data_IF_429532604381
#
_entry.id   IF_429532604381
#
_cell.length_a   1.000
_cell.length_b   1.000
_cell.length_c   1.000
_cell.angle_alpha   90.00
_cell.angle_beta   90.00
_cell.angle_gamma   90.00
#
_symmetry.space_group_name_H-M   'P 1'
#
loop_
_entity.id
_entity.type
_entity.pdbx_description
1 polymer ?
#
# COMPACT_ATOMS: atom_id res chain seq x y z
N UNK A 1 43.98 -4.62 69.12
CA UNK A 1 43.18 -4.29 67.83
C UNK A 1 42.48 -5.26 67.11
N UNK A 2 41.46 -5.50 67.01
CA UNK A 2 39.73 -4.55 67.07
C UNK A 2 39.66 -5.23 65.64
N UNK A 3 38.87 -5.58 65.10
CA UNK A 3 37.05 -5.82 64.83
C UNK A 3 36.80 -6.91 63.43
N UNK A 4 35.74 -7.78 64.11
CA UNK A 4 34.64 -7.80 63.76
C UNK A 4 34.24 -7.38 62.37
N UNK A 5 33.16 -7.67 61.67
CA UNK A 5 31.49 -9.28 61.74
C UNK A 5 31.80 -9.99 60.01
N UNK A 6 31.00 -10.56 59.60
CA UNK A 6 29.95 -11.20 60.07
C UNK A 6 28.43 -10.30 59.40
N UNK A 7 27.67 -11.61 58.82
CA UNK A 7 26.55 -11.86 57.74
C UNK A 7 26.65 -11.54 56.65
N UNK A 8 26.32 -12.24 55.72
CA UNK A 8 24.99 -13.23 55.21
C UNK A 8 23.61 -12.45 54.07
N UNK A 9 22.89 -12.80 53.74
CA UNK A 9 22.11 -12.44 52.72
C UNK A 9 22.65 -12.50 51.28
N UNK A 10 22.14 -14.08 50.50
CA UNK A 10 20.69 -13.52 49.82
C UNK A 10 20.68 -13.37 48.31
N UNK A 11 20.80 -14.35 47.27
CA UNK A 11 19.65 -14.61 46.80
C UNK A 11 18.63 -13.48 45.62
N UNK A 12 18.61 -12.84 44.32
CA UNK A 12 18.04 -12.71 43.77
C UNK A 12 17.93 -13.14 42.36
N UNK A 13 17.39 -14.43 42.02
CA UNK A 13 17.55 -14.47 40.70
C UNK A 13 16.83 -13.70 40.03
N UNK A 14 16.44 -12.57 39.10
CA UNK A 14 15.42 -12.25 38.06
C UNK A 14 15.04 -13.24 36.72
N UNK A 15 14.11 -14.10 36.43
CA UNK A 15 14.32 -14.20 34.89
C UNK A 15 13.06 -14.25 35.04
N UNK A 16 12.19 -12.43 34.32
CA UNK A 16 11.22 -12.20 34.55
C UNK A 16 10.62 -11.67 33.20
N UNK A 17 11.19 -11.57 31.67
CA UNK A 17 10.67 -11.08 30.77
C UNK A 17 11.35 -11.56 29.49
N UNK A 18 12.18 -12.68 29.59
CA UNK A 18 12.48 -13.86 28.54
C UNK A 18 11.51 -15.05 28.26
N UNK A 19 11.10 -15.13 28.96
CA UNK A 19 9.96 -16.62 28.58
C UNK A 19 8.10 -16.27 28.02
N UNK A 20 7.94 -15.16 28.13
CA UNK A 20 6.76 -15.03 27.10
C UNK A 20 6.34 -14.47 25.97
N UNK A 21 7.59 -13.96 25.43
CA UNK A 21 7.64 -13.51 24.01
C UNK A 21 8.27 -15.23 23.42
N UNK A 22 9.04 -16.12 23.91
CA UNK A 22 9.17 -17.24 23.44
C UNK A 22 8.02 -18.37 23.46
N UNK A 23 7.39 -17.93 24.37
CA UNK A 23 6.13 -18.66 24.19
C UNK A 23 4.97 -18.34 23.34
N UNK A 24 4.62 -16.78 23.09
CA UNK A 24 3.90 -16.80 22.01
C UNK A 24 4.13 -16.81 20.61
N UNK A 25 5.19 -16.78 20.17
CA UNK A 25 6.10 -16.93 19.58
C UNK A 25 5.71 -18.80 19.01
N UNK A 26 5.90 -19.58 20.09
CA UNK A 26 5.75 -20.86 19.88
C UNK A 26 3.91 -21.25 19.40
N UNK A 27 3.20 -20.35 20.56
CA UNK A 27 1.97 -21.06 20.42
C UNK A 27 1.72 -20.24 18.59
N UNK A 28 1.28 -18.89 18.26
CA UNK A 28 1.56 -18.82 16.48
C UNK A 28 1.78 -19.52 15.38
N UNK A 29 3.03 -19.99 15.91
CA UNK A 29 3.84 -20.74 14.79
C UNK A 29 3.44 -22.20 15.00
N UNK A 30 2.81 -22.94 16.07
CA UNK A 30 2.37 -24.37 16.32
C UNK A 30 0.94 -24.62 16.28
N UNK A 31 -0.07 -23.44 16.32
CA UNK A 31 -1.07 -23.73 16.26
C UNK A 31 -1.82 -22.78 15.17
N UNK A 32 -2.89 -23.14 14.49
CA UNK A 32 -3.77 -23.12 13.33
C UNK A 32 -4.67 -21.69 13.73
N UNK A 33 -4.97 -21.57 13.05
CA UNK A 33 -5.58 -19.88 13.40
C UNK A 33 -7.16 -20.37 14.21
N UNK A 34 -8.12 -21.26 13.48
CA UNK A 34 -8.58 -22.12 14.72
C UNK A 34 -9.14 -22.45 15.65
N UNK A 35 -7.13 -23.39 15.94
CA UNK A 35 -6.97 -23.72 17.38
C UNK A 35 -6.74 -22.56 18.20
N UNK A 36 -6.09 -21.40 17.90
CA UNK A 36 -5.75 -20.08 18.82
C UNK A 36 -7.24 -19.74 18.81
N UNK A 37 -8.20 -19.51 17.95
CA UNK A 37 -9.56 -19.12 18.26
C UNK A 37 -10.37 -20.03 19.29
N UNK A 38 -9.84 -21.55 19.25
CA UNK A 38 -10.58 -22.14 20.39
C UNK A 38 -9.92 -22.05 21.71
N UNK A 39 -8.53 -21.41 21.61
CA UNK A 39 -7.59 -21.42 22.67
C UNK A 39 -8.32 -20.48 23.41
N UNK A 40 -8.22 -18.78 22.66
CA UNK A 40 -9.28 -18.24 23.03
C UNK A 40 -10.49 -18.22 23.51
N UNK A 41 -11.36 -18.76 23.05
CA UNK A 41 -13.23 -18.81 23.64
C UNK A 41 -12.67 -20.08 24.64
N UNK A 42 -11.79 -21.03 24.64
CA UNK A 42 -11.90 -22.04 25.88
C UNK A 42 -11.33 -20.94 26.79
N UNK A 43 -10.46 -19.92 27.17
CA UNK A 43 -10.36 -18.72 28.41
C UNK A 43 -11.20 -17.96 28.23
N UNK A 44 -12.13 -17.22 27.76
CA UNK A 44 -12.89 -16.18 27.61
C UNK A 44 -14.03 -17.25 28.54
N UNK A 45 -14.56 -18.42 28.05
CA UNK A 45 -15.32 -19.22 28.78
C UNK A 45 -14.83 -19.72 30.00
N UNK A 46 -13.46 -19.60 30.58
CA UNK A 46 -13.36 -20.24 32.20
C UNK A 46 -13.18 -19.06 33.09
N UNK A 47 -12.76 -17.58 32.03
CA UNK A 47 -12.10 -16.46 33.13
C UNK A 47 -13.65 -15.22 33.84
N UNK A 48 -13.59 -15.10 34.46
CA UNK A 48 -14.31 -13.74 34.87
C UNK A 48 -14.56 -12.72 34.63
N UNK A 49 -15.54 -12.25 34.03
CA UNK A 49 -15.65 -10.46 33.56
C UNK A 49 -14.59 -9.89 34.49
N UNK A 50 -14.17 -9.76 35.09
CA UNK A 50 -13.62 -8.89 36.25
C UNK A 50 -11.90 -9.24 35.17
N UNK A 51 -12.04 -10.63 35.25
CA UNK A 51 -10.40 -11.00 35.15
C UNK A 51 -10.28 -10.77 33.32
N UNK A 52 -11.07 -11.32 32.57
CA UNK A 52 -11.02 -10.34 31.19
C UNK A 52 -10.89 -9.19 30.69
N UNK A 53 -11.56 -8.16 31.81
CA UNK A 53 -11.90 -6.72 31.54
C UNK A 53 -10.14 -6.18 32.05
N UNK A 54 -9.58 -6.83 33.17
CA UNK A 54 -8.26 -6.70 33.62
C UNK A 54 -7.10 -7.20 32.87
N UNK A 55 -7.30 -8.30 31.76
CA UNK A 55 -6.44 -8.45 30.81
C UNK A 55 -6.62 -7.51 29.83
N UNK A 56 -7.57 -7.64 29.42
CA UNK A 56 -7.65 -6.67 28.22
C UNK A 56 -7.37 -5.10 28.52
N UNK A 57 -7.39 -4.21 29.79
CA UNK A 57 -7.40 -3.33 30.16
C UNK A 57 -5.16 -3.35 30.20
N UNK A 58 -4.54 -4.52 29.99
CA UNK A 58 -3.41 -4.75 29.68
C UNK A 58 -2.68 -4.86 28.45
N UNK A 59 -3.52 -4.37 27.46
CA UNK A 59 -3.24 -4.38 25.79
C UNK A 59 -2.85 -2.96 25.44
N UNK A 60 -2.23 -3.20 24.30
CA UNK A 60 -2.11 -1.44 23.82
C UNK A 60 -3.49 -1.06 23.65
N UNK A 61 -3.48 0.43 23.77
CA UNK A 61 -5.14 0.82 23.72
C UNK A 61 -5.42 0.82 22.25
N UNK A 62 -4.36 0.37 21.17
CA UNK A 62 -5.63 -0.07 20.01
C UNK A 62 -6.06 -1.46 19.65
N UNK A 63 -5.41 -2.48 20.49
CA UNK A 63 -6.23 -3.66 20.28
C UNK A 63 -7.24 -3.75 21.44
N UNK A 64 -6.89 -3.06 22.02
CA UNK A 64 -8.21 -2.98 23.96
C UNK A 64 -9.26 -2.37 22.94
N UNK A 65 -9.52 -1.16 22.08
CA UNK A 65 -10.66 -0.79 21.48
C UNK A 65 -11.14 -1.64 20.58
N UNK A 66 -10.31 -2.52 20.08
CA UNK A 66 -10.42 -3.28 19.11
C UNK A 66 -11.08 -4.24 19.72
N UNK A 67 -10.84 -5.16 20.72
CA UNK A 67 -11.36 -6.14 21.93
C UNK A 67 -12.66 -5.54 22.26
N UNK A 68 -12.91 -4.66 22.80
CA UNK A 68 -13.95 -4.14 24.26
C UNK A 68 -15.14 -4.18 22.29
N UNK A 69 -15.03 -3.65 21.22
CA UNK A 69 -15.45 -3.64 19.92
C UNK A 69 -16.29 -5.13 19.60
N UNK A 70 -15.51 -6.05 19.38
CA UNK A 70 -15.78 -7.30 19.20
C UNK A 70 -16.64 -7.21 20.25
N UNK A 71 -16.28 -7.57 21.43
CA UNK A 71 -17.01 -8.15 22.97
C UNK A 71 -18.39 -7.60 23.32
N UNK A 72 -18.64 -5.81 22.58
CA UNK A 72 -19.19 -5.39 22.28
C UNK A 72 -20.39 -5.12 21.45
N UNK A 73 -20.36 -6.11 20.73
CA UNK A 73 -21.07 -7.03 19.24
C UNK A 73 -22.31 -7.24 20.16
N UNK A 74 -23.96 -7.07 20.26
CA UNK A 74 -24.58 -7.91 20.79
C UNK A 74 -24.73 -8.94 19.73
N UNK A 75 -24.62 -10.16 20.19
CA UNK A 75 -24.98 -11.54 18.95
C UNK A 75 -26.42 -11.56 18.35
N UNK A 76 -26.56 -10.30 17.51
CA UNK A 76 -27.43 -10.39 16.54
C UNK A 76 -27.51 -11.88 15.25
N UNK A 77 -28.23 -12.62 16.28
CA UNK A 77 -29.26 -13.60 15.41
C UNK A 77 -30.26 -12.75 14.76
N UNK A 78 -30.41 -12.55 13.48
CA UNK A 78 -31.15 -11.52 13.37
C UNK A 78 -31.60 -10.56 12.61
N UNK A 79 -31.87 -10.33 10.47
CA UNK A 79 -31.91 -9.17 10.48
C UNK A 79 -31.08 -8.05 9.32
N UNK A 80 -30.60 -8.46 8.37
CA UNK A 80 -30.72 -7.60 7.18
C UNK A 80 -30.50 -5.92 7.39
N UNK A 81 -29.81 -5.24 8.24
CA UNK A 81 -28.91 -4.21 7.26
C UNK A 81 -27.51 -3.83 7.40
N UNK A 82 -27.20 -3.71 6.32
CA UNK A 82 -25.42 -2.93 6.27
C UNK A 82 -24.33 -3.72 6.49
N UNK A 83 -23.18 -4.47 5.40
CA UNK A 83 -22.27 -4.87 6.11
C UNK A 83 -21.34 -3.44 6.57
N UNK A 84 -21.79 -3.26 8.20
CA UNK A 84 -20.72 -2.72 9.12
C UNK A 84 -19.12 -3.71 8.93
N UNK A 85 -18.16 -3.98 8.49
CA UNK A 85 -16.99 -4.48 8.44
C UNK A 85 -16.82 -4.36 9.93
N UNK A 86 -16.40 -5.72 10.41
CA UNK A 86 -15.88 -5.87 11.82
C UNK A 86 -14.76 -4.92 12.22
N UNK A 87 -14.94 -4.19 13.11
CA UNK A 87 -13.84 -3.37 13.81
C UNK A 87 -12.33 -4.01 13.65
N UNK A 88 -11.68 -3.65 12.52
CA UNK A 88 -10.28 -4.52 12.05
C UNK A 88 -9.07 -3.44 13.09
N UNK A 89 -8.42 -3.62 13.56
CA UNK A 89 -7.59 -3.23 14.81
C UNK A 89 -6.34 -2.39 14.10
N UNK A 90 -5.97 -1.52 14.40
CA UNK A 90 -4.95 -0.56 13.68
C UNK A 90 -3.60 -1.27 13.65
N UNK A 91 -3.38 -2.34 14.82
CA UNK A 91 -2.13 -3.26 14.27
C UNK A 91 -2.38 -4.50 13.11
N UNK A 92 -3.76 -4.88 12.88
CA UNK A 92 -3.71 -5.54 11.75
C UNK A 92 -4.14 -5.02 10.70
N UNK A 93 -4.30 -3.77 10.53
CA UNK A 93 -4.14 -2.85 9.06
C UNK A 93 -2.94 -2.67 8.99
N UNK A 94 -1.93 -2.39 10.03
CA UNK A 94 -0.55 -2.46 9.83
C UNK A 94 -0.09 -3.89 9.19
N UNK A 95 -0.28 -4.97 9.91
CA UNK A 95 -0.02 -5.97 9.47
C UNK A 95 -0.12 -6.59 8.26
N UNK A 96 -1.09 -6.28 7.86
CA UNK A 96 -1.98 -6.04 6.50
C UNK A 96 -0.76 -5.53 5.10
N UNK A 97 -1.25 -4.33 5.56
CA UNK A 97 0.15 -3.43 4.81
C UNK A 97 1.40 -4.22 4.31
N UNK A 98 1.91 -4.29 5.71
CA UNK A 98 3.29 -5.59 5.49
C UNK A 98 3.03 -6.66 4.36
N UNK A 99 1.90 -7.03 5.32
CA UNK A 99 2.19 -8.54 4.13
C UNK A 99 1.83 -7.89 2.27
N UNK A 100 1.00 -7.13 2.24
CA UNK A 100 0.80 -6.66 1.16
C UNK A 100 2.16 -6.33 0.57
N UNK A 101 2.97 -5.49 1.09
CA UNK A 101 4.62 -5.29 0.56
C UNK A 101 5.32 -6.51 0.52
N UNK A 102 4.74 -7.41 1.44
CA UNK A 102 5.67 -8.71 0.92
C UNK A 102 5.16 -9.38 -0.39
N UNK A 103 3.90 -9.41 -0.44
CA UNK A 103 3.53 -10.46 -1.47
C UNK A 103 3.88 -9.45 -3.17
N UNK A 104 4.08 -8.23 -2.73
CA UNK A 104 4.41 -7.08 -4.12
C UNK A 104 6.11 -7.26 -4.36
N UNK A 105 6.70 -6.97 -3.21
CA UNK A 105 8.09 -7.96 -3.24
C UNK A 105 8.85 -8.98 -3.94
N UNK A 106 7.66 -10.03 -3.46
CA UNK A 106 7.84 -11.60 -3.75
C UNK A 106 7.16 -11.79 -5.44
N UNK A 107 6.53 -10.71 -5.54
CA UNK A 107 6.23 -10.58 -7.48
C UNK A 107 7.30 -10.21 -7.99
N UNK A 108 7.71 -9.17 -7.96
CA UNK A 108 9.27 -8.41 -8.75
C UNK A 108 10.10 -9.63 -8.57
N UNK A 109 10.34 -10.30 -7.15
CA UNK A 109 11.47 -10.95 -7.11
C UNK A 109 11.51 -12.42 -8.15
N UNK A 110 10.07 -12.77 -8.21
CA UNK A 110 10.21 -13.77 -9.12
C UNK A 110 9.53 -13.09 -10.75
N UNK A 111 9.87 -11.95 -10.88
CA UNK A 111 9.74 -11.32 -12.17
C UNK A 111 11.54 -10.99 -12.20
N UNK A 112 12.19 -11.15 -11.76
CA UNK A 112 13.55 -11.04 -11.95
C UNK A 112 14.41 -12.06 -11.95
N UNK A 113 13.63 -13.47 -11.85
CA UNK A 113 14.53 -14.72 -12.04
C UNK A 113 14.05 -15.02 -13.30
N UNK A 114 15.66 -15.82 -14.02
CA UNK A 114 15.76 -16.22 -15.69
C UNK A 114 14.92 -17.55 -15.96
N UNK A 115 14.71 -18.22 -14.40
CA UNK A 115 13.43 -19.21 -14.63
C UNK A 115 12.32 -19.05 -13.54
N UNK A 116 11.94 -17.63 -13.46
CA UNK A 116 10.71 -17.16 -12.90
C UNK A 116 9.24 -17.65 -13.54
N UNK A 117 8.44 -17.32 -12.48
CA UNK A 117 6.75 -17.34 -12.92
C UNK A 117 6.34 -17.12 -13.96
N UNK A 118 7.24 -15.76 -14.17
CA UNK A 118 6.60 -15.00 -15.64
C UNK A 118 7.11 -15.12 -16.56
N UNK A 119 8.20 -15.82 -16.81
CA UNK A 119 9.33 -16.26 -17.89
C UNK A 119 8.48 -17.66 -18.67
N UNK A 120 8.06 -17.28 -19.69
CA UNK A 120 7.12 -18.27 -20.37
C UNK A 120 7.65 -18.26 -21.97
N UNK A 121 7.52 -19.91 -22.15
CA UNK A 121 7.49 -20.19 -23.37
C UNK A 121 6.34 -21.04 -24.12
N UNK A 122 5.61 -20.77 -24.92
CA UNK A 122 4.70 -21.17 -25.50
C UNK A 122 4.92 -22.77 -26.84
N UNK A 123 6.11 -22.27 -26.92
CA UNK A 123 6.29 -23.76 -27.66
C UNK A 123 8.10 -24.26 -27.71
N UNK A 124 8.30 -25.14 -27.24
CA UNK A 124 9.87 -25.37 -27.24
C UNK A 124 11.05 -25.20 -28.27
N UNK A 125 10.32 -24.62 -29.93
CA UNK A 125 11.10 -24.02 -30.24
C UNK A 125 11.22 -22.20 -30.96
N UNK A 126 10.59 -22.12 -29.36
CA UNK A 126 10.50 -20.78 -29.67
C UNK A 126 10.70 -20.07 -28.30
N UNK A 127 11.95 -18.76 -28.81
CA UNK A 127 12.66 -18.47 -27.38
C UNK A 127 11.71 -17.98 -26.37
N UNK A 128 11.91 -18.47 -24.96
CA UNK A 128 11.43 -17.74 -24.12
C UNK A 128 10.91 -16.20 -23.93
N UNK A 129 9.71 -16.03 -23.58
CA UNK A 129 9.55 -14.32 -23.52
C UNK A 129 9.18 -14.14 -22.01
N UNK A 130 9.17 -12.70 -21.51
CA UNK A 130 8.84 -12.27 -20.23
C UNK A 130 7.23 -11.68 -20.22
N UNK A 131 6.31 -12.27 -19.48
CA UNK A 131 4.76 -12.22 -19.65
C UNK A 131 4.49 -11.04 -18.77
N UNK A 132 5.03 -10.04 -19.95
CA UNK A 132 4.61 -8.38 -19.13
C UNK A 132 2.83 -8.15 -18.55
N UNK A 133 2.00 -9.07 -19.00
CA UNK A 133 1.09 -8.93 -19.06
C UNK A 133 0.61 -9.52 -17.46
N UNK A 134 0.92 -10.98 -17.50
CA UNK A 134 1.17 -11.69 -16.06
C UNK A 134 1.23 -10.77 -14.95
N UNK A 135 2.46 -10.52 -15.00
CA UNK A 135 3.33 -9.18 -13.66
C UNK A 135 2.59 -8.36 -13.67
N UNK A 136 1.67 -7.90 -14.21
CA UNK A 136 1.23 -6.68 -14.35
C UNK A 136 -0.26 -6.56 -13.97
N UNK A 137 -1.06 -7.66 -14.25
CA UNK A 137 -2.41 -8.37 -13.05
C UNK A 137 -1.39 -9.29 -12.17
N UNK A 138 -0.85 -9.46 -11.34
CA UNK A 138 -0.45 -9.51 -10.21
C UNK A 138 0.09 -8.69 -9.24
N UNK A 139 0.79 -7.84 -9.90
CA UNK A 139 0.77 -6.16 -8.91
C UNK A 139 -0.46 -5.79 -8.77
N UNK A 140 -1.21 -5.38 -10.13
CA UNK A 140 -2.42 -4.63 -10.03
C UNK A 140 -3.44 -5.44 -9.06
N UNK A 141 -3.34 -6.77 -8.90
CA UNK A 141 -4.22 -7.42 -7.64
C UNK A 141 -3.78 -7.42 -5.98
N UNK A 142 -2.92 -6.83 -5.79
CA UNK A 142 -2.16 -6.67 -5.11
C UNK A 142 -2.61 -5.06 -4.37
N UNK A 143 -1.92 -4.27 -5.57
CA UNK A 143 -2.35 -3.02 -5.88
C UNK A 143 -3.99 -2.96 -5.18
N UNK A 144 -4.96 -3.39 -5.63
CA UNK A 144 -6.42 -3.13 -5.34
C UNK A 144 -6.94 -3.60 -4.16
N UNK A 145 -6.27 -4.35 -3.40
CA UNK A 145 -6.14 -4.61 -1.67
C UNK A 145 -5.51 -3.13 -1.02
N UNK A 146 -4.07 -2.84 -1.38
CA UNK A 146 -3.46 -1.85 -1.13
C UNK A 146 -4.43 -0.39 -0.92
N UNK A 147 -5.10 -0.28 -2.19
CA UNK A 147 -5.64 1.28 -2.08
C UNK A 147 -6.51 1.18 -0.96
N UNK A 148 -7.66 1.06 -0.39
CA UNK A 148 -8.27 1.30 0.88
C UNK A 148 -7.45 1.41 1.93
N UNK A 149 -6.36 0.77 2.08
CA UNK A 149 -5.60 0.98 3.22
C UNK A 149 -4.66 2.42 3.10
N UNK A 150 -4.38 2.96 1.80
CA UNK A 150 -3.61 4.22 1.36
C UNK A 150 -3.43 5.43 2.56
N UNK A 151 -4.93 5.64 2.66
CA UNK A 151 -4.61 6.88 3.61
C UNK A 151 -4.81 6.64 5.09
N UNK A 152 -5.07 5.50 5.38
CA UNK A 152 -4.90 4.71 6.72
C UNK A 152 -3.18 4.93 7.16
N UNK A 153 -2.57 4.15 6.02
CA UNK A 153 -1.18 3.97 6.46
C UNK A 153 -0.47 5.03 6.04
N UNK A 154 -1.17 6.07 5.30
CA UNK A 154 -0.25 7.52 5.39
C UNK A 154 -0.20 8.05 6.54
N UNK A 155 -1.66 8.24 7.25
CA UNK A 155 -1.79 8.96 8.07
C UNK A 155 -1.33 8.29 9.60
N UNK A 156 -0.92 7.04 9.62
CA UNK A 156 -0.48 6.41 11.04
C UNK A 156 1.18 5.86 10.79
N UNK A 157 1.34 6.44 9.29
CA UNK A 157 3.15 6.36 9.14
C UNK A 157 3.19 4.71 9.26
N UNK A 158 2.47 3.96 8.74
CA UNK A 158 2.49 2.46 8.24
C UNK A 158 3.74 2.46 7.14
N UNK A 159 5.07 1.94 7.35
CA UNK A 159 6.42 1.99 6.56
C UNK A 159 6.02 1.07 5.24
N UNK A 160 6.61 1.40 4.47
CA UNK A 160 7.80 1.32 3.69
C UNK A 160 8.43 2.89 3.95
N UNK A 161 9.59 2.93 4.37
CA UNK A 161 10.31 3.93 4.30
C UNK A 161 10.16 4.65 2.84
N UNK A 162 9.86 4.00 2.12
CA UNK A 162 10.00 4.92 0.31
C UNK A 162 8.57 4.78 -0.39
N UNK A 163 8.10 5.78 -1.30
CA UNK A 163 6.99 5.82 -2.57
C UNK A 163 7.11 4.25 -3.06
N UNK A 164 6.20 4.91 -3.59
CA UNK A 164 5.91 3.52 -4.55
C UNK A 164 6.61 4.12 -6.02
N UNK A 165 7.11 5.63 -5.83
CA UNK A 165 8.41 5.36 -7.42
C UNK A 165 9.02 5.05 -7.39
N UNK A 166 10.42 5.29 -6.29
CA UNK A 166 11.09 4.52 -6.18
C UNK A 166 11.56 3.06 -6.23
N UNK A 167 10.42 2.51 -5.30
CA UNK A 167 10.10 1.17 -4.66
C UNK A 167 9.94 0.32 -6.97
N UNK A 168 8.91 1.07 -7.41
CA UNK A 168 9.02 0.86 -8.86
C UNK A 168 10.21 1.15 -9.89
N UNK A 169 11.15 1.79 -9.69
CA UNK A 169 12.19 2.06 -10.06
C UNK A 169 13.46 1.09 -10.37
N UNK A 170 13.07 0.38 -8.66
CA UNK A 170 14.26 -0.37 -8.39
C UNK A 170 14.01 -1.85 -8.87
N UNK A 171 12.87 -1.98 -8.92
CA UNK A 171 11.54 -3.50 -9.32
C UNK A 171 12.18 -3.32 -11.43
N UNK A 172 11.79 -2.20 -11.91
CA UNK A 172 12.21 -2.13 -13.07
C UNK A 172 13.42 -2.32 -13.22
N UNK A 173 14.94 -1.87 -12.67
CA UNK A 173 16.12 -2.12 -12.63
C UNK A 173 16.08 -3.41 -12.14
N UNK A 174 15.81 -4.14 -11.55
CA UNK A 174 15.81 -5.61 -11.19
C UNK A 174 16.13 -6.38 -12.13
N UNK A 175 14.51 -6.42 -12.67
CA UNK A 175 14.03 -7.45 -14.02
C UNK A 175 14.81 -6.86 -15.04
N UNK A 176 15.19 -5.68 -15.29
CA UNK A 176 15.73 -5.41 -16.73
C UNK A 176 16.96 -6.00 -16.81
N UNK A 177 17.50 -5.69 -15.51
CA UNK A 177 18.95 -6.59 -15.37
C UNK A 177 18.87 -8.16 -15.43
N UNK A 178 18.21 -8.76 -15.31
CA UNK A 178 17.96 -10.31 -15.31
C UNK A 178 17.71 -11.00 -16.36
N UNK A 179 16.84 -10.03 -17.23
CA UNK A 179 16.70 -10.13 -18.84
C UNK A 179 18.23 -10.38 -19.59
N UNK A 180 17.96 -11.63 -20.21
CA UNK A 180 18.65 -12.00 -21.32
C UNK A 180 19.11 -10.60 -21.98
N UNK A 181 20.16 -10.41 -23.13
CA UNK A 181 20.17 -9.66 -24.25
C UNK A 181 18.71 -9.81 -25.22
N UNK A 182 18.69 -10.95 -25.41
CA UNK A 182 17.69 -11.35 -26.48
C UNK A 182 16.20 -11.63 -26.30
N UNK A 183 15.84 -11.16 -24.98
CA UNK A 183 14.31 -10.88 -24.40
C UNK A 183 14.51 -9.52 -23.72
N UNK A 184 14.49 -8.89 -25.24
CA UNK A 184 14.20 -7.09 -25.02
C UNK A 184 12.43 -6.96 -24.81
N UNK A 185 12.39 -6.27 -23.83
CA UNK A 185 11.08 -5.53 -23.36
C UNK A 185 10.15 -4.45 -24.57
N UNK A 186 10.01 -4.94 -25.83
CA UNK A 186 9.68 -4.27 -26.94
C UNK A 186 8.09 -3.48 -26.66
N UNK A 187 7.43 -3.90 -25.93
CA UNK A 187 6.40 -3.21 -25.18
C UNK A 187 6.52 -2.37 -24.20
N UNK A 188 7.47 -2.32 -23.18
CA UNK A 188 7.67 -2.32 -21.74
C UNK A 188 6.89 -2.91 -20.77
N UNK A 189 6.74 -2.30 -19.59
CA UNK A 189 6.42 -3.04 -18.66
C UNK A 189 5.06 -1.50 -18.25
N UNK A 190 3.73 -1.91 -18.64
CA UNK A 190 2.40 -0.73 -18.73
C UNK A 190 2.11 -1.72 -17.35
N UNK A 191 1.65 -0.66 -16.86
CA UNK A 191 0.87 -0.84 -15.21
C UNK A 191 -0.57 -0.58 -15.26
N UNK A 192 -0.90 -1.57 -14.20
CA UNK A 192 -2.40 -1.48 -14.44
C UNK A 192 -3.42 -0.36 -13.84
N UNK A 193 -4.31 -0.26 -14.07
CA UNK A 193 -5.13 0.69 -13.56
C UNK A 193 -4.84 0.98 -11.68
N UNK A 194 -4.41 0.12 -10.95
CA UNK A 194 -4.88 -0.26 -9.45
C UNK A 194 -2.97 0.46 -9.00
N UNK A 195 -2.31 -0.05 -9.54
CA UNK A 195 -0.70 0.31 -9.51
C UNK A 195 -0.94 1.53 -9.22
N UNK A 196 -1.29 2.08 -10.94
CA UNK A 196 -1.30 3.77 -11.07
C UNK A 196 -1.95 4.61 -10.23
N UNK A 197 -3.36 4.07 -9.69
CA UNK A 197 -3.99 4.39 -8.38
C UNK A 197 -3.08 5.02 -7.27
N UNK A 198 -2.99 3.53 -6.91
CA UNK A 198 -1.99 3.81 -5.76
C UNK A 198 -1.10 4.83 -5.66
N UNK A 199 -0.20 4.63 -6.72
CA UNK A 199 0.97 5.83 -7.00
C UNK A 199 0.58 7.14 -6.85
N UNK A 200 -0.73 7.42 -7.68
CA UNK A 200 -1.42 8.81 -7.95
C UNK A 200 -1.68 9.23 -6.20
N UNK A 201 -2.12 8.38 -5.45
CA UNK A 201 -2.90 8.73 -4.08
C UNK A 201 -2.07 8.96 -3.37
N UNK A 202 -1.16 7.88 -2.91
CA UNK A 202 0.18 8.11 -2.86
C UNK A 202 1.27 9.50 -2.53
N UNK A 203 1.53 9.58 -3.88
CA UNK A 203 2.31 11.02 -3.92
C UNK A 203 1.60 12.48 -3.88
N UNK A 204 0.32 12.02 -4.13
CA UNK A 204 -1.07 13.02 -4.21
C UNK A 204 -0.92 13.63 -2.67
N UNK A 205 -1.11 12.07 -1.77
CA UNK A 205 -0.85 12.82 -0.25
C UNK A 205 0.28 13.83 0.63
N UNK A 206 1.47 12.88 -0.12
CA UNK A 206 3.01 13.60 0.12
C UNK A 206 3.15 15.18 -0.15
N UNK A 207 2.52 15.38 -1.20
CA UNK A 207 2.01 16.55 -1.88
C UNK A 207 1.71 17.35 -1.03
N UNK A 208 0.31 16.91 -1.10
CA UNK A 208 -1.02 17.66 -0.17
C UNK A 208 -0.36 18.15 1.48
N UNK A 209 0.18 17.16 1.68
CA UNK A 209 1.51 17.21 2.86
C UNK A 209 1.84 18.31 3.19
N UNK A 210 2.60 18.45 2.06
CA UNK A 210 3.37 19.82 1.85
C UNK A 210 3.15 21.08 1.79
N UNK A 211 2.04 20.89 1.11
CA UNK A 211 0.77 22.06 0.86
C UNK A 211 1.34 22.83 -0.63
N UNK A 212 2.48 21.38 -1.26
CA UNK A 212 2.38 22.45 -3.01
C UNK A 212 0.98 21.89 -3.66
N UNK A 213 1.47 22.63 -4.88
CA UNK A 213 -0.04 22.86 -5.77
C UNK A 213 -0.15 21.69 -6.82
N UNK A 214 -1.01 21.56 -7.21
CA UNK A 214 -1.41 20.71 -8.07
C UNK A 214 -0.82 20.37 -9.41
N UNK A 215 -0.42 21.31 -10.05
CA UNK A 215 0.06 21.51 -11.03
C UNK A 215 1.95 21.15 -10.79
N UNK A 216 2.20 21.39 -9.08
CA UNK A 216 3.61 20.87 -9.38
C UNK A 216 3.34 19.14 -9.41
N UNK A 217 2.36 18.98 -8.58
CA UNK A 217 2.34 17.40 -8.52
C UNK A 217 2.19 16.84 -10.08
N UNK A 218 1.31 17.06 -11.37
CA UNK A 218 1.80 17.08 -12.31
C UNK A 218 3.09 16.95 -12.69
N UNK A 219 3.61 18.15 -12.46
CA UNK A 219 5.09 17.47 -13.23
C UNK A 219 5.69 16.40 -12.41
N UNK A 220 5.60 16.04 -11.37
CA UNK A 220 6.36 15.27 -10.20
C UNK A 220 6.05 14.18 -11.16
N UNK A 221 4.25 13.97 -11.67
CA UNK A 221 4.43 12.35 -11.97
C UNK A 221 4.66 12.29 -13.34
N UNK A 222 4.75 13.11 -14.01
CA UNK A 222 5.15 13.18 -15.32
C UNK A 222 6.93 13.03 -15.67
N UNK A 223 7.73 13.63 -14.47
CA UNK A 223 8.80 13.75 -14.33
C UNK A 223 9.33 12.17 -13.90
N UNK A 224 8.51 11.64 -13.38
CA UNK A 224 8.90 10.04 -12.86
C UNK A 224 8.60 9.07 -13.98
N UNK A 225 7.40 9.29 -14.44
CA UNK A 225 7.51 8.49 -16.10
C UNK A 225 8.94 9.30 -17.17
N UNK A 226 9.22 9.76 -17.49
CA UNK A 226 10.73 10.38 -17.85
C UNK A 226 11.81 9.09 -17.01
N UNK A 227 11.67 8.77 -15.69
CA UNK A 227 12.50 8.37 -15.63
C UNK A 227 12.29 6.92 -15.53
N UNK A 228 11.27 6.24 -16.04
CA UNK A 228 11.19 5.10 -15.93
C UNK A 228 11.56 4.95 -17.59
N UNK A 229 12.70 3.30 -17.79
CA UNK A 229 12.86 3.50 -19.37
C UNK A 229 11.88 1.91 -19.77
N UNK A 230 10.92 1.15 -19.13
CA UNK A 230 10.19 0.47 -19.53
C UNK A 230 8.91 0.46 -19.20
N UNK A 231 8.27 1.06 -17.85
CA UNK A 231 7.27 1.11 -17.33
C UNK A 231 6.70 1.92 -17.47
N UNK A 232 5.33 2.15 -17.98
CA UNK A 232 4.27 3.22 -18.24
C UNK A 232 2.92 2.92 -17.42
N UNK A 233 2.62 3.98 -17.00
CA UNK A 233 1.45 4.39 -16.08
C UNK A 233 0.20 4.18 -17.03
N UNK A 234 -0.93 4.15 -16.44
CA UNK A 234 -2.37 3.53 -17.19
C UNK A 234 -2.57 5.42 -17.03
N UNK A 235 -2.71 5.85 -18.56
CA UNK A 235 -3.19 6.88 -19.07
C UNK A 235 -4.57 7.68 -18.26
N UNK A 236 -5.51 6.59 -18.90
CA UNK A 236 -7.35 6.79 -18.19
C UNK A 236 -6.66 7.07 -16.76
N UNK A 237 -6.58 6.30 -16.19
CA UNK A 237 -6.11 6.35 -14.73
C UNK A 237 -5.71 7.37 -14.00
N UNK A 238 -4.63 7.77 -14.30
CA UNK A 238 -4.28 9.46 -14.29
C UNK A 238 -4.96 10.31 -15.03
N UNK A 239 -5.67 10.09 -16.13
CA UNK A 239 -6.65 11.59 -16.42
C UNK A 239 -8.07 11.46 -15.41
N UNK A 240 -8.22 10.26 -15.20
CA UNK A 240 -9.41 9.74 -14.02
C UNK A 240 -8.98 10.25 -12.58
N UNK A 241 -7.80 10.53 -12.24
CA UNK A 241 -7.75 11.07 -11.02
C UNK A 241 -7.93 12.33 -11.25
N UNK A 242 -6.49 13.03 -11.74
CA UNK A 242 -6.77 14.71 -11.94
C UNK A 242 -8.35 15.28 -12.25
N UNK A 243 -9.27 14.86 -13.27
CA UNK A 243 -10.99 15.05 -12.89
C UNK A 243 -11.45 14.72 -11.58
N UNK A 244 -10.97 14.33 -11.16
CA UNK A 244 -11.66 13.91 -9.93
C UNK A 244 -11.19 14.84 -8.53
N UNK A 245 -9.75 15.21 -8.61
CA UNK A 245 -9.39 16.50 -7.90
C UNK A 245 -10.39 17.88 -8.04
N UNK A 246 -10.22 18.38 -6.60
CA UNK A 246 -10.86 19.72 -6.06
C UNK A 246 -11.00 20.51 -7.26
N UNK A 247 -11.77 21.60 -7.77
CA UNK A 247 -12.09 22.43 -8.90
C UNK A 247 -10.52 23.45 -8.53
N UNK A 248 -10.44 24.32 -7.59
CA UNK A 248 -9.56 24.59 -7.23
C UNK A 248 -8.17 24.15 -7.76
N UNK A 249 -7.81 22.58 -7.57
CA UNK A 249 -6.59 21.71 -7.59
C UNK A 249 -6.80 22.35 -9.76
N UNK A 250 -7.44 21.71 -10.51
CA UNK A 250 -7.96 21.72 -11.57
C UNK A 250 -7.95 22.69 -12.30
N UNK A 251 -7.81 23.87 -11.47
CA UNK A 251 -7.47 25.27 -12.02
C UNK A 251 -6.39 25.70 -12.64
N UNK A 252 -5.60 25.55 -10.90
CA UNK A 252 -4.35 25.43 -10.91
C UNK A 252 -3.66 24.80 -11.73
N UNK A 253 -3.99 23.32 -11.95
CA UNK A 253 -3.09 22.52 -13.00
C UNK A 253 -3.45 23.02 -14.55
N UNK A 254 -4.70 23.59 -14.86
CA UNK A 254 -5.14 24.47 -16.22
C UNK A 254 -3.79 25.33 -16.33
N UNK A 255 -3.94 26.44 -15.14
CA UNK A 255 -3.25 27.91 -15.63
C UNK A 255 -1.62 27.30 -15.55
N UNK A 256 -0.93 26.88 -14.92
CA UNK A 256 -0.09 26.21 -14.93
C UNK A 256 0.24 25.92 -15.88
N UNK A 257 -0.29 24.39 -17.16
CA UNK A 257 -0.61 24.20 -18.16
C UNK A 257 -0.43 25.03 -19.10
N UNK A 258 -1.21 26.20 -19.16
CA UNK A 258 -1.55 27.29 -19.66
C UNK A 258 -0.22 28.63 -20.18
N UNK A 259 0.76 28.35 -18.43
CA UNK A 259 1.88 29.28 -18.62
C UNK A 259 3.40 28.85 -18.66
N UNK A 260 3.14 27.57 -19.55
CA UNK A 260 4.50 26.93 -20.33
C UNK A 260 4.77 27.49 -21.41
N UNK A 261 5.69 28.15 -21.56
CA UNK A 261 6.26 28.93 -23.28
C UNK A 261 6.69 28.02 -23.65
N UNK A 262 5.78 27.79 -24.81
CA UNK A 262 6.35 26.67 -26.08
C UNK A 262 7.48 26.48 -26.62
N UNK A 263 8.60 25.59 -25.62
CA UNK A 263 9.62 25.30 -26.90
C UNK A 263 9.01 23.76 -27.26
N UNK A 264 8.72 23.93 -28.72
CA UNK A 264 7.93 23.26 -29.37
C UNK A 264 8.38 21.76 -29.55
N UNK A 265 9.33 21.06 -28.86
CA UNK A 265 9.77 19.44 -29.03
C UNK A 265 8.92 19.28 -27.39
N UNK A 266 9.31 19.47 -26.65
CA UNK A 266 9.63 19.35 -25.01
C UNK A 266 7.51 19.06 -24.69
N UNK A 267 7.25 20.33 -24.96
CA UNK A 267 5.72 20.61 -24.44
C UNK A 267 4.62 19.66 -24.74
N UNK A 268 5.13 19.34 -26.59
CA UNK A 268 4.25 18.42 -27.28
C UNK A 268 4.68 16.58 -26.51
N UNK A 269 5.80 16.47 -26.18
CA UNK A 269 6.17 15.18 -25.85
C UNK A 269 5.38 14.80 -24.19
N UNK A 270 5.30 15.81 -23.63
CA UNK A 270 5.50 16.22 -21.91
C UNK A 270 3.48 15.93 -21.81
N UNK A 271 3.01 16.71 -22.49
CA UNK A 271 1.46 16.59 -21.97
C UNK A 271 0.83 17.13 -23.50
N UNK A 272 0.96 16.62 -24.78
CA UNK A 272 0.03 16.59 -25.75
C UNK A 272 -1.12 15.91 -25.38
N UNK A 273 -1.12 14.96 -25.31
CA UNK A 273 -2.49 13.52 -24.52
C UNK A 273 -3.21 14.55 -23.42
N UNK A 274 -2.70 14.98 -22.65
CA UNK A 274 -3.49 15.33 -21.45
C UNK A 274 -3.91 16.68 -22.02
N UNK A 275 -3.11 17.19 -22.85
CA UNK A 275 -3.90 19.22 -22.64
C UNK A 275 -4.95 18.62 -24.00
N UNK A 276 -5.20 17.34 -24.91
CA UNK A 276 -6.19 17.28 -25.96
C UNK A 276 -7.31 16.96 -25.16
N UNK A 277 -7.03 15.55 -24.10
CA UNK A 277 -8.19 15.56 -22.85
C UNK A 277 -8.98 16.60 -22.42
N UNK A 278 -8.50 17.20 -21.48
CA UNK A 278 -8.73 18.42 -20.33
C UNK A 278 -8.99 19.37 -21.35
N UNK A 279 -8.79 19.91 -22.54
CA UNK A 279 -9.40 20.93 -23.68
C UNK A 279 -10.76 19.94 -24.31
N UNK A 280 -11.27 19.18 -24.42
CA UNK A 280 -12.29 18.25 -24.68
C UNK A 280 -13.51 18.20 -23.59
N UNK A 281 -12.74 17.40 -22.66
CA UNK A 281 -13.77 17.61 -21.50
C UNK A 281 -14.07 19.07 -20.87
N UNK A 282 -13.27 20.74 -21.09
CA UNK A 282 -13.74 21.55 -20.28
C UNK A 282 -14.60 22.04 -21.22
N UNK A 283 -14.86 22.36 -23.00
CA UNK A 283 -15.62 22.51 -24.14
C UNK A 283 -17.02 22.03 -23.73
N UNK A 284 -16.83 20.51 -22.76
CA UNK A 284 -18.17 20.17 -22.40
C UNK A 284 -18.57 20.87 -21.96
N UNK A 285 -18.01 20.74 -20.44
CA UNK A 285 -18.20 21.82 -19.11
C UNK A 285 -18.67 23.23 -19.58
N UNK A 286 -18.60 24.10 -20.36
CA UNK A 286 -19.02 25.38 -20.78
C UNK A 286 -20.30 25.56 -20.82
N UNK A 287 -20.79 24.65 -21.26
CA UNK A 287 -22.63 25.33 -20.98
C UNK A 287 -23.30 25.49 -19.90
N UNK A 288 -22.85 25.16 -18.87
CA UNK A 288 -23.37 25.41 -17.81
C UNK A 288 -23.08 26.27 -16.85
N UNK A 289 -22.44 27.10 -17.27
CA UNK A 289 -21.60 28.18 -16.46
C UNK A 289 -21.85 29.76 -17.45
N UNK A 290 -23.22 29.17 -18.64
CA UNK A 290 -23.71 30.76 -18.99
C UNK A 290 -25.44 30.08 -19.29
N UNK A 291 -25.50 30.40 -18.63
CA UNK A 291 -27.10 30.35 -17.98
C UNK A 291 -27.40 30.55 -16.43
N UNK A 292 -26.82 31.97 -16.42
CA UNK A 292 -27.28 32.18 -15.14
C UNK A 292 -26.49 33.79 -14.79
N UNK A 293 -26.86 34.48 -15.99
CA UNK A 293 -26.58 35.96 -16.15
C UNK A 293 -28.00 36.59 -16.01
#
# INVERSE_FOLDING_TARGET
MAKKNLENSENDSNPGNGATTDLSNHLLNGLTQEEIAQLIDALFGVLSLELQQSAIAKLDPGTQETVQQILALPSRITQNSALETPAISLAKQAQTWCNLWQDWDGIVWEASEEEGLYMTQDAHWEPPYFDTTAFSEDLDGVADKMLPLIQTAFDHDFTPDCSFIPILLEAESEILNSLEEWNELYDGLPLGRQVTQCVLAWEWLVYSRQGENAFNFVKKIRQSELEFLKITFDDDTILNFFIQLPETDRENIFIGLAEIKVSESTHKALFSSWRNYINLQYDIMKPLWLIGE
#
